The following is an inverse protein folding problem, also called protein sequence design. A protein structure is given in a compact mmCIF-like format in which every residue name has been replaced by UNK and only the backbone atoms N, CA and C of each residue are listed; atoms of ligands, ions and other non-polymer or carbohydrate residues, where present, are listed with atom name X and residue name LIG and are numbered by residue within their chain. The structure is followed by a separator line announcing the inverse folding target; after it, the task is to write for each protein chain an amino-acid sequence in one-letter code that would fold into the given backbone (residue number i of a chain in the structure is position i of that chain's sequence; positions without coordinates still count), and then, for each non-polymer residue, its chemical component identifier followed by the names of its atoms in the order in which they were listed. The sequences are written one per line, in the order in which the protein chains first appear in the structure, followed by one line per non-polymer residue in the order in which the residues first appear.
data_IF_330024419864
#
_entry.id   IF_330024419864
#
_cell.length_a   1.000
_cell.length_b   1.000
_cell.length_c   1.000
_cell.angle_alpha   90.00
_cell.angle_beta   90.00
_cell.angle_gamma   90.00
#
_symmetry.space_group_name_H-M   'P 1'
#
loop_
_entity.id
_entity.type
_entity.pdbx_description
1 polymer ?
#
# COMPACT_ATOMS: atom_id res chain seq x y z
N UNK A 1 20.46 -0.22 24.02
CA UNK A 1 20.44 0.36 22.81
C UNK A 1 18.78 0.38 22.69
N UNK A 2 18.35 1.87 23.17
CA UNK A 2 16.86 1.81 22.58
C UNK A 2 16.77 1.92 20.93
N UNK A 3 15.14 0.93 20.55
CA UNK A 3 15.04 0.70 19.14
C UNK A 3 15.05 1.91 18.96
N UNK A 4 14.85 2.58 17.63
CA UNK A 4 14.22 3.28 16.92
C UNK A 4 12.87 3.64 17.33
N UNK A 5 12.40 4.67 17.35
CA UNK A 5 11.06 5.12 17.94
C UNK A 5 10.25 4.94 16.78
N UNK A 6 9.20 3.76 16.73
CA UNK A 6 8.06 3.61 16.04
C UNK A 6 6.98 4.98 16.08
N UNK A 7 6.88 4.99 14.68
CA UNK A 7 5.51 6.12 14.26
C UNK A 7 4.53 5.55 14.81
N UNK A 8 3.87 6.31 15.73
CA UNK A 8 2.76 5.91 15.87
C UNK A 8 1.19 5.49 14.89
N UNK A 9 0.99 4.52 14.82
CA UNK A 9 0.18 4.15 13.53
C UNK A 9 -1.07 3.61 14.50
N UNK A 10 -2.76 4.31 14.10
CA UNK A 10 -3.69 3.67 13.95
C UNK A 10 -4.29 3.02 13.24
N UNK A 11 -4.19 1.78 12.89
CA UNK A 11 -4.65 0.80 11.85
C UNK A 11 -5.95 0.36 12.02
N UNK A 12 -7.02 0.69 10.80
CA UNK A 12 -8.10 -0.45 10.73
C UNK A 12 -8.10 -1.47 9.23
N UNK A 13 -7.77 -2.28 9.66
CA UNK A 13 -7.50 -3.29 8.65
C UNK A 13 -9.21 -4.27 8.07
N UNK A 14 -9.54 -4.18 7.32
CA UNK A 14 -10.91 -4.67 6.45
C UNK A 14 -11.07 -5.72 5.37
N UNK A 15 -11.36 -6.33 6.17
CA UNK A 15 -11.82 -7.72 4.41
C UNK A 15 -13.30 -7.80 4.09
N UNK A 16 -13.90 -7.37 2.95
CA UNK A 16 -14.46 -7.31 2.05
C UNK A 16 -14.61 -8.98 1.05
N UNK A 17 -13.22 -8.93 0.84
CA UNK A 17 -12.55 -10.16 0.56
C UNK A 17 -11.76 -10.83 1.45
N UNK A 18 -12.20 -11.51 1.88
CA UNK A 18 -11.16 -12.58 2.93
C UNK A 18 -10.30 -13.64 2.32
N UNK A 19 -10.03 -13.74 1.01
CA UNK A 19 -9.41 -15.14 0.62
C UNK A 19 -7.94 -14.63 0.77
N UNK A 20 -7.07 -13.90 1.31
CA UNK A 20 -5.78 -13.35 1.01
C UNK A 20 -5.60 -13.30 3.25
N UNK A 21 -6.80 -13.11 3.93
CA UNK A 21 -6.37 -12.96 5.00
C UNK A 21 -5.05 -13.50 5.78
N UNK A 22 -5.42 -14.65 5.48
CA UNK A 22 -4.13 -15.27 6.44
C UNK A 22 -2.87 -14.87 5.57
N UNK A 23 -2.61 -14.15 4.90
CA UNK A 23 -1.03 -13.88 3.94
C UNK A 23 -0.76 -12.42 4.83
N UNK A 24 -1.82 -11.90 5.54
CA UNK A 24 -2.49 -10.12 6.18
C UNK A 24 -2.72 -10.03 7.17
N UNK A 25 -1.77 -10.46 8.55
CA UNK A 25 -2.42 -10.56 10.02
C UNK A 25 -1.42 -9.09 10.07
N UNK A 26 -2.38 -8.93 11.12
CA UNK A 26 -2.67 -7.21 11.30
C UNK A 26 -1.24 -6.99 11.59
N UNK A 27 -0.47 -7.51 12.46
CA UNK A 27 1.01 -7.20 12.79
C UNK A 27 1.97 -6.65 11.49
N UNK A 28 1.62 -7.40 10.71
CA UNK A 28 2.61 -7.63 9.22
C UNK A 28 2.32 -6.59 8.48
N UNK A 29 0.97 -6.18 8.38
CA UNK A 29 0.38 -4.64 7.36
C UNK A 29 0.93 -3.88 8.22
N UNK A 30 0.62 -3.17 9.84
CA UNK A 30 1.14 -2.35 10.48
C UNK A 30 2.51 -2.39 10.19
N UNK A 31 3.50 -3.22 10.03
CA UNK A 31 4.93 -3.38 9.93
C UNK A 31 5.72 -2.43 8.91
N UNK A 32 4.96 -3.19 7.55
CA UNK A 32 4.65 -1.96 6.19
C UNK A 32 4.18 -0.88 6.13
N UNK A 33 3.20 -0.78 6.62
CA UNK A 33 2.68 0.66 6.77
C UNK A 33 3.71 1.80 7.59
N UNK A 34 3.76 0.95 8.48
CA UNK A 34 4.68 1.97 9.42
C UNK A 34 6.28 2.63 9.09
N UNK A 35 6.78 1.45 7.71
CA UNK A 35 8.41 1.48 7.61
C UNK A 35 8.17 3.02 6.18
N UNK A 36 6.76 3.28 5.81
CA UNK A 36 6.37 4.20 4.79
C UNK A 36 6.49 5.43 5.25
N UNK A 37 5.81 5.24 6.72
CA UNK A 37 5.20 6.61 7.06
C UNK A 37 6.34 7.21 8.02
N UNK A 38 6.59 9.11 7.37
CA UNK A 38 7.24 9.89 7.97
C UNK A 38 6.42 10.32 9.24
N UNK A 39 5.63 10.53 9.50
CA UNK A 39 4.48 10.99 10.87
C UNK A 39 3.66 9.93 11.08
N UNK A 40 3.20 10.45 12.47
CA UNK A 40 1.72 9.57 13.17
C UNK A 40 0.68 9.12 11.99
N UNK A 41 0.02 8.02 12.00
CA UNK A 41 -0.87 7.42 10.38
C UNK A 41 -2.35 7.42 11.46
N UNK A 42 -3.31 6.83 11.01
CA UNK A 42 -4.75 7.50 11.07
C UNK A 42 -5.16 6.23 9.98
N UNK A 43 -4.95 4.93 9.51
CA UNK A 43 -4.98 4.41 8.07
C UNK A 43 -5.92 2.89 8.05
N UNK A 44 -6.60 3.03 7.04
CA UNK A 44 -7.64 2.32 6.70
C UNK A 44 -6.78 1.56 5.62
N UNK A 45 -6.48 0.40 5.92
CA UNK A 45 -6.40 -0.78 4.29
C UNK A 45 -7.74 -1.97 4.48
N UNK A 46 -8.25 -1.67 3.35
CA UNK A 46 -9.51 -2.43 3.20
C UNK A 46 -8.77 -3.50 2.12
N UNK A 47 -9.52 -4.63 1.79
CA UNK A 47 -9.07 -5.78 1.06
C UNK A 47 -10.29 -5.67 0.35
N UNK A 48 -10.75 -5.82 -0.53
CA UNK A 48 -11.45 -6.00 -1.36
C UNK A 48 -11.54 -7.10 -2.38
N UNK A 49 -13.10 -7.74 -3.33
CA UNK A 49 -13.28 -8.02 -4.19
C UNK A 49 -13.12 -7.47 -5.60
N UNK A 50 -13.34 -7.70 -6.66
CA UNK A 50 -13.50 -7.16 -8.27
C UNK A 50 -14.31 -6.44 -8.20
N UNK A 51 -15.58 -6.66 -7.91
CA UNK A 51 -16.52 -5.78 -7.84
C UNK A 51 -16.62 -4.92 -7.24
N UNK A 52 -16.19 -4.75 -6.38
CA UNK A 52 -16.51 -3.51 -5.02
C UNK A 52 -15.20 -2.68 -5.62
N UNK A 53 -14.11 -3.30 -6.19
CA UNK A 53 -12.67 -3.02 -6.83
C UNK A 53 -12.66 -1.84 -7.87
N UNK A 54 -13.88 -2.69 -8.73
CA UNK A 54 -14.34 -1.98 -10.16
C UNK A 54 -15.44 -0.52 -9.96
N UNK A 55 -16.09 -1.23 -9.30
CA UNK A 55 -17.53 0.45 -8.41
C UNK A 55 -16.29 1.26 -8.00
N UNK A 56 -15.24 1.27 -7.30
CA UNK A 56 -14.57 2.25 -6.66
C UNK A 56 -13.92 3.12 -7.69
N UNK A 57 -13.27 2.43 -8.36
CA UNK A 57 -12.52 3.04 -9.96
C UNK A 57 -13.02 3.96 -10.32
N UNK A 58 -14.28 3.31 -10.70
CA UNK A 58 -15.25 3.62 -11.55
C UNK A 58 -15.84 5.46 -10.90
N UNK A 59 -16.52 5.17 -9.86
CA UNK A 59 -17.03 6.66 -9.12
C UNK A 59 -16.16 7.20 -8.98
N UNK A 60 -14.64 7.14 -8.50
CA UNK A 60 -13.47 7.92 -7.87
C UNK A 60 -12.58 8.36 -9.34
N UNK A 61 -12.53 7.37 -10.32
CA UNK A 61 -11.37 7.81 -10.89
C UNK A 61 -12.09 7.39 -12.48
N UNK A 62 -12.87 7.48 -12.61
CA UNK A 62 -13.70 6.99 -13.85
C UNK A 62 -13.43 5.96 -14.69
N UNK A 63 -12.66 5.01 -14.09
CA UNK A 63 -12.07 3.67 -14.76
C UNK A 63 -12.66 2.78 -14.85
N UNK A 64 -13.72 2.15 -15.94
CA UNK A 64 -14.35 0.99 -15.55
C UNK A 64 -13.64 0.20 -15.41
N UNK A 65 -13.01 -0.45 -14.76
CA UNK A 65 -11.93 -1.86 -14.25
C UNK A 65 -11.76 -1.60 -12.94
N UNK A 66 -10.91 -2.83 -11.90
CA UNK A 66 -10.21 -2.60 -10.70
C UNK A 66 -9.05 -2.70 -11.02
N UNK A 67 -8.72 -1.94 -10.21
CA UNK A 67 -6.98 -1.39 -9.87
C UNK A 67 -6.40 -2.15 -8.84
N UNK A 68 -5.30 -2.66 -8.68
CA UNK A 68 -4.50 -3.30 -7.46
C UNK A 68 -4.84 -2.00 -5.92
N UNK A 69 -4.36 -0.71 -6.04
CA UNK A 69 -4.46 -0.44 -5.03
C UNK A 69 -5.22 1.28 -5.49
N UNK A 70 -5.68 1.67 -4.29
CA UNK A 70 -6.59 2.87 -4.89
C UNK A 70 -5.79 4.20 -3.50
N UNK A 71 -5.47 5.10 -3.70
CA UNK A 71 -5.35 6.07 -2.01
C UNK A 71 -6.41 6.95 -1.90
N UNK A 72 -6.86 7.12 -0.95
CA UNK A 72 -7.78 8.51 -1.21
C UNK A 72 -7.13 9.03 0.63
N UNK A 73 -6.30 9.92 0.18
CA UNK A 73 -5.59 10.81 1.27
C UNK A 73 -6.63 11.89 1.81
N UNK A 74 -6.42 11.94 2.85
CA UNK A 74 -7.47 13.05 3.63
C UNK A 74 -6.67 14.48 4.10
N UNK A 75 -5.30 14.10 4.66
CA UNK A 75 -4.37 14.65 5.36
C UNK A 75 -3.09 14.57 5.54
N UNK A 76 -2.22 15.18 5.17
CA UNK A 76 -0.39 14.64 4.94
C UNK A 76 0.52 14.94 6.46
N UNK A 77 -0.09 16.01 7.13
CA UNK A 77 0.63 16.04 8.41
C UNK A 77 -0.48 17.26 9.27
N UNK A 78 -0.16 17.24 10.40
CA UNK A 78 0.80 16.32 11.47
C UNK A 78 0.62 14.64 11.13
N UNK A 79 -0.44 14.45 10.80
CA UNK A 79 -0.83 13.14 10.94
C UNK A 79 -1.30 12.43 9.87
N UNK A 80 -1.08 11.92 9.15
CA UNK A 80 -1.16 11.23 7.65
C UNK A 80 -2.82 10.13 7.89
N UNK A 81 -4.08 11.16 7.16
CA UNK A 81 -4.81 10.14 7.08
C UNK A 81 -5.50 9.82 5.57
N UNK A 82 -5.72 8.40 6.06
CA UNK A 82 -6.01 7.54 4.64
C UNK A 82 -6.36 6.62 4.73
N UNK A 83 -7.13 6.43 3.24
CA UNK A 83 -7.79 5.00 3.24
C UNK A 83 -7.20 4.19 1.98
N UNK A 84 -6.62 2.88 2.16
CA UNK A 84 -5.94 2.40 1.44
C UNK A 84 -6.75 1.45 0.77
N UNK A 85 -7.53 1.17 -0.26
CA UNK A 85 -8.50 0.13 -0.88
C UNK A 85 -7.48 -0.73 -1.86
N UNK A 86 -7.14 -2.19 -1.35
CA UNK A 86 -6.62 -3.24 -1.99
C UNK A 86 -7.37 -4.08 -3.06
N UNK A 87 -7.69 -4.47 -4.24
CA UNK A 87 -8.55 -5.07 -4.54
C UNK A 87 -7.54 -6.72 -4.96
N UNK A 88 -7.99 -7.82 -4.10
CA UNK A 88 -7.09 -8.76 -3.98
C UNK A 88 -7.16 -9.87 -5.27
N UNK A 89 -8.22 -9.84 -6.37
CA UNK A 89 -8.06 -10.95 -7.22
C UNK A 89 -6.84 -10.34 -8.57
N UNK A 90 -6.75 -8.60 -8.58
CA UNK A 90 -6.30 -8.22 -9.54
C UNK A 90 -4.32 -8.38 -8.92
N UNK A 91 -4.63 -8.63 -7.15
CA UNK A 91 -3.20 -8.34 -6.87
C UNK A 91 -2.85 -10.04 -6.97
N UNK A 92 -3.12 -10.90 -7.08
CA UNK A 92 -3.42 -12.70 -7.17
C UNK A 92 -3.00 -12.34 -8.55
N UNK A 93 -3.82 -12.11 -9.40
CA UNK A 93 -3.09 -12.35 -10.75
C UNK A 93 -1.80 -11.45 -11.41
N UNK A 94 -1.49 -10.27 -10.67
CA UNK A 94 -0.45 -9.17 -10.88
C UNK A 94 1.20 -10.38 -10.31
N UNK A 95 0.56 -11.19 -9.31
CA UNK A 95 1.50 -11.41 -8.45
C UNK A 95 2.22 -12.95 -9.23
N UNK A 96 0.96 -13.38 -9.65
CA UNK A 96 1.17 -14.74 -10.85
C UNK A 96 2.46 -14.00 -11.89
N UNK A 97 1.76 -13.13 -12.70
CA UNK A 97 2.37 -12.64 -13.73
C UNK A 97 4.14 -12.63 -13.50
N UNK A 98 4.07 -11.67 -12.00
CA UNK A 98 5.70 -11.49 -12.12
C UNK A 98 6.13 -12.72 -11.16
N UNK A 99 5.79 -13.68 -11.23
CA UNK A 99 6.16 -14.32 -10.23
C UNK A 99 6.31 -13.78 -8.60
N UNK A 100 5.67 -13.29 -7.85
CA UNK A 100 6.21 -13.17 -6.33
C UNK A 100 5.14 -13.49 -5.84
N UNK A 101 5.60 -14.23 -4.43
CA UNK A 101 4.61 -14.11 -3.32
C UNK A 101 3.70 -13.19 -2.72
N UNK A 102 2.48 -13.61 -2.64
CA UNK A 102 1.30 -12.52 -2.12
C UNK A 102 1.28 -11.45 -1.27
N UNK A 103 2.79 -11.87 -0.34
CA UNK A 103 3.37 -11.10 0.68
C UNK A 103 4.18 -9.90 0.19
N UNK A 104 5.00 -10.45 -0.71
CA UNK A 104 5.94 -9.77 -1.63
C UNK A 104 4.82 -8.29 -2.11
N UNK A 105 4.09 -8.81 -2.92
CA UNK A 105 3.21 -8.11 -3.76
C UNK A 105 2.30 -6.83 -3.01
N UNK A 106 1.83 -7.90 -1.88
CA UNK A 106 0.82 -6.85 -0.84
C UNK A 106 2.11 -6.03 -0.33
N UNK A 107 3.20 -5.95 0.09
CA UNK A 107 3.99 -5.01 0.70
C UNK A 107 4.49 -3.82 0.13
N UNK A 108 4.90 -4.50 -0.79
CA UNK A 108 5.17 -3.61 -2.31
C UNK A 108 3.53 -2.10 -2.57
N UNK A 109 2.51 -2.60 -2.78
CA UNK A 109 1.31 -1.84 -2.67
C UNK A 109 1.28 -1.23 -1.71
N UNK A 110 1.31 -1.61 -0.50
CA UNK A 110 1.18 -0.88 0.91
C UNK A 110 1.97 0.03 0.99
N UNK A 111 3.12 -0.20 0.71
CA UNK A 111 4.63 0.76 1.06
C UNK A 111 3.75 2.09 -0.13
N UNK A 112 3.36 1.26 -1.67
CA UNK A 112 3.38 2.29 -2.15
C UNK A 112 2.06 3.26 -1.69
N UNK A 113 1.01 2.87 -1.91
CA UNK A 113 -0.13 3.15 -0.98
C UNK A 113 0.55 4.45 -0.33
N UNK A 114 0.72 3.84 1.12
CA UNK A 114 1.52 4.85 1.88
C UNK A 114 2.15 5.59 1.91
N UNK A 115 3.08 6.11 1.06
CA UNK A 115 3.52 7.13 0.19
C UNK A 115 2.68 8.37 -0.51
N UNK A 116 2.21 7.23 -1.15
CA UNK A 116 1.18 8.18 -1.96
C UNK A 116 0.61 9.33 -1.25
N UNK A 117 -0.40 8.82 0.11
CA UNK A 117 -0.79 9.30 1.02
C UNK A 117 -0.06 10.22 1.85
N UNK A 118 0.99 10.66 1.71
CA UNK A 118 2.08 11.69 2.34
C UNK A 118 2.35 11.97 0.91
N UNK A 119 1.65 12.72 -0.04
CA UNK A 119 2.03 13.02 -1.14
C UNK A 119 3.24 12.81 -2.12
N UNK A 120 3.85 11.84 -2.34
CA UNK A 120 4.65 11.02 -3.10
C UNK A 120 3.59 11.12 -4.31
N UNK A 121 4.08 11.09 -5.58
CA UNK A 121 3.55 11.08 -6.64
C UNK A 121 4.09 10.93 -8.02
N UNK A 122 3.73 10.22 -9.12
CA UNK A 122 4.18 10.07 -9.95
C UNK A 122 4.09 10.15 -11.45
N UNK A 123 3.45 11.74 -11.41
CA UNK A 123 2.85 12.34 -12.72
C UNK A 123 3.93 13.00 -13.84
N UNK A 124 5.03 12.88 -12.88
CA UNK A 124 6.49 13.60 -13.69
C UNK A 124 7.39 12.58 -13.58
N UNK A 125 8.39 12.04 -14.70
CA UNK A 125 9.58 11.39 -14.24
C UNK A 125 10.59 11.66 -12.98
N UNK A 126 10.58 12.72 -12.79
CA UNK A 126 11.59 13.63 -11.40
C UNK A 126 10.40 12.57 -10.26
N UNK A 127 9.30 13.30 -9.79
CA UNK A 127 8.25 12.50 -8.88
C UNK A 127 8.21 11.17 -9.09
N UNK A 128 8.75 10.30 -10.18
CA UNK A 128 8.15 8.94 -10.24
C UNK A 128 9.48 8.47 -9.58
N UNK A 129 10.73 9.05 -9.81
CA UNK A 129 11.89 8.39 -9.65
C UNK A 129 12.26 8.34 -8.43
N UNK A 130 11.88 9.61 -7.62
CA UNK A 130 11.81 10.01 -6.33
C UNK A 130 11.03 9.06 -5.17
N UNK A 131 9.59 8.67 -5.57
CA UNK A 131 8.56 7.73 -5.40
C UNK A 131 9.63 6.37 -5.49
N UNK A 132 9.77 6.05 -6.34
CA UNK A 132 10.30 4.59 -6.68
C UNK A 132 11.68 4.39 -5.66
N UNK A 133 12.69 5.09 -5.60
CA UNK A 133 13.78 5.40 -4.88
C UNK A 133 13.30 5.22 -3.59
N UNK A 134 12.44 5.76 -3.25
CA UNK A 134 12.19 5.69 -1.56
C UNK A 134 11.34 4.08 -1.33
N UNK A 135 10.44 3.87 -2.59
CA UNK A 135 9.40 2.25 -2.25
C UNK A 135 10.89 1.41 -2.08
N UNK A 136 12.17 1.60 -3.04
CA UNK A 136 13.00 0.85 -3.12
C UNK A 136 14.29 0.60 -1.37
N UNK A 137 14.08 1.78 -1.06
CA UNK A 137 14.57 2.00 0.63
C UNK A 137 13.53 1.06 1.60
N UNK A 138 12.41 1.59 1.27
CA UNK A 138 11.42 1.05 2.15
C UNK A 138 11.41 -0.44 2.14
N UNK A 139 11.43 -0.96 1.19
CA UNK A 139 11.56 -2.57 0.43
C UNK A 139 12.80 -3.34 1.47
N UNK A 140 13.70 -2.51 0.35
CA UNK A 140 15.02 -3.25 1.26
C UNK A 140 14.98 -3.42 2.83
N UNK A 141 14.58 -2.11 3.48
CA UNK A 141 15.34 -2.09 4.68
C UNK A 141 14.02 -3.24 5.45
N UNK A 142 12.86 -3.67 4.85
CA UNK A 142 11.76 -4.44 5.68
C UNK A 142 12.28 -6.06 4.91
N UNK A 143 13.48 -5.99 4.43
CA UNK A 143 13.80 -7.45 3.90
C UNK A 143 13.40 -7.94 2.78
N UNK A 144 12.69 -7.28 1.81
CA UNK A 144 12.29 -7.53 0.50
C UNK A 144 13.20 -7.15 -0.85
N UNK A 145 12.94 -7.83 -2.07
CA UNK A 145 13.82 -7.26 -2.78
C UNK A 145 13.69 -6.01 -3.56
N UNK A 146 14.23 -5.19 -4.06
CA UNK A 146 14.36 -4.28 -4.80
C UNK A 146 13.20 -4.12 -6.04
N UNK A 147 11.78 -3.76 -5.89
CA UNK A 147 10.90 -4.12 -6.83
C UNK A 147 11.13 -3.67 -8.31
N UNK A 148 12.21 -2.85 -8.69
CA UNK A 148 12.31 -2.17 -10.09
C UNK A 148 13.81 -2.81 -10.04
N UNK A 149 14.20 -3.73 -9.98
CA UNK A 149 15.73 -4.38 -10.28
C UNK A 149 15.09 -6.08 -10.17
N UNK A 150 14.45 -6.20 -10.39
CA UNK A 150 13.93 -7.89 -10.79
C UNK A 150 14.39 -8.34 -12.05
#
# INVERSE_FOLDING_TARGET
MKPALQVPLQLSLQFADASHREHLPRHRVARWVRAALAHAGQITVRIVGAEEGRALNLEYRQQDHATNVLTFDYQHAPLVMADLILCAPVIAKEARAQRLTLAEHYAHLLVHGTLHAQGFDHEDETDAAAMEARESEVLLALGFADPYRR
#
